data_IF_377175671041
#
_entry.id   IF_377175671041
#
_cell.length_a   1.000
_cell.length_b   1.000
_cell.length_c   1.000
_cell.angle_alpha   90.00
_cell.angle_beta   90.00
_cell.angle_gamma   90.00
#
_symmetry.space_group_name_H-M   'P 1'
#
loop_
_entity.id
_entity.type
_entity.pdbx_description
1 polymer ?
#
# COMPACT_ATOMS: atom_id res chain seq x y z
N UNK A 1 -17.81 22.20 -18.80
CA UNK A 1 -16.56 21.18 -17.97
C UNK A 1 -17.40 20.48 -16.86
N UNK A 2 -17.97 19.55 -17.19
CA UNK A 2 -18.61 18.73 -16.22
C UNK A 2 -18.26 17.72 -15.16
N UNK A 3 -18.41 17.95 -13.72
CA UNK A 3 -18.31 16.76 -12.52
C UNK A 3 -18.13 15.64 -12.89
N UNK A 4 -17.87 14.92 -13.86
CA UNK A 4 -17.93 13.47 -14.16
C UNK A 4 -16.21 13.41 -13.75
N UNK A 5 -14.58 14.60 -14.10
CA UNK A 5 -13.51 14.50 -13.86
C UNK A 5 -12.74 14.12 -12.24
N UNK A 6 -14.02 14.72 -11.37
CA UNK A 6 -13.45 13.96 -10.24
C UNK A 6 -12.93 12.93 -9.96
N UNK A 7 -14.82 12.11 -10.08
CA UNK A 7 -14.93 10.69 -10.26
C UNK A 7 -13.65 9.84 -10.22
N UNK A 8 -13.53 10.01 -11.49
CA UNK A 8 -12.43 8.86 -12.66
C UNK A 8 -11.18 8.87 -11.05
N UNK A 9 -10.80 9.96 -10.93
CA UNK A 9 -9.56 9.79 -9.86
C UNK A 9 -9.49 9.38 -9.01
N UNK A 10 -10.41 9.79 -8.33
CA UNK A 10 -10.81 8.98 -6.80
C UNK A 10 -10.64 7.13 -6.98
N UNK A 11 -11.42 7.25 -8.29
CA UNK A 11 -11.33 5.47 -8.69
C UNK A 11 -10.13 5.18 -8.48
N UNK A 12 -9.15 5.76 -9.16
CA UNK A 12 -7.70 5.13 -9.96
C UNK A 12 -7.10 5.35 -8.71
N UNK A 13 -6.80 6.10 -8.17
CA UNK A 13 -6.39 6.08 -6.78
C UNK A 13 -6.24 5.05 -5.84
N UNK A 14 -7.72 4.82 -5.46
CA UNK A 14 -7.89 3.68 -4.76
C UNK A 14 -7.67 2.28 -5.33
N UNK A 15 -7.82 1.97 -6.27
CA UNK A 15 -7.39 1.03 -6.87
C UNK A 15 -5.35 0.69 -6.79
N UNK A 16 -4.75 2.07 -7.14
CA UNK A 16 -3.23 2.01 -6.60
C UNK A 16 -3.09 1.49 -5.50
N UNK A 17 -3.73 2.63 -4.67
CA UNK A 17 -3.79 1.77 -2.95
C UNK A 17 -4.07 0.64 -2.74
N UNK A 18 -4.79 -0.26 -2.94
CA UNK A 18 -5.72 -1.57 -2.73
C UNK A 18 -4.38 -2.54 -3.70
N UNK A 19 -3.99 -1.89 -4.73
CA UNK A 19 -2.89 -3.04 -5.44
C UNK A 19 -1.38 -3.06 -4.81
N UNK A 20 -1.42 -1.60 -3.86
CA UNK A 20 -0.08 -1.79 -3.45
C UNK A 20 0.08 -2.54 -1.80
N UNK A 21 -1.04 -2.35 -0.73
CA UNK A 21 -1.07 -2.95 0.14
C UNK A 21 -1.26 -4.41 -0.30
N UNK A 22 -1.97 -5.08 -1.39
CA UNK A 22 -1.96 -6.10 -1.56
C UNK A 22 -0.29 -6.78 -1.66
N UNK A 23 0.67 -6.24 -2.05
CA UNK A 23 1.91 -6.24 -2.53
C UNK A 23 2.20 -6.48 -1.30
N UNK A 24 2.73 -5.17 -0.47
CA UNK A 24 2.78 -5.34 0.92
C UNK A 24 2.73 -6.22 1.58
N UNK A 25 1.07 -6.57 2.01
CA UNK A 25 1.08 -7.98 2.47
C UNK A 25 1.22 -9.45 2.25
N UNK A 26 1.68 -9.50 1.04
CA UNK A 26 1.88 -10.54 0.58
C UNK A 26 3.29 -10.81 0.58
N UNK A 27 4.53 -10.30 0.32
CA UNK A 27 6.08 -9.33 0.53
C UNK A 27 6.57 -9.93 1.76
N UNK A 28 5.46 -9.31 3.22
CA UNK A 28 5.20 -9.75 4.30
C UNK A 28 5.20 -10.90 4.67
N UNK A 29 3.96 -11.69 4.31
CA UNK A 29 3.79 -13.37 4.59
C UNK A 29 5.09 -14.24 3.78
N UNK A 30 5.38 -13.51 2.61
CA UNK A 30 6.68 -14.09 2.20
C UNK A 30 7.61 -13.90 2.39
N UNK A 31 8.22 -12.96 3.33
CA UNK A 31 9.64 -12.29 3.18
C UNK A 31 9.96 -12.16 1.82
N UNK A 32 9.14 -11.54 1.09
CA UNK A 32 9.80 -11.14 0.02
C UNK A 32 9.84 -9.52 0.09
N UNK A 33 10.80 -8.70 0.15
CA UNK A 33 11.33 -7.20 0.01
C UNK A 33 11.28 -6.94 -1.09
N UNK A 34 11.19 -7.37 -2.33
CA UNK A 34 10.67 -6.65 -3.07
C UNK A 34 9.33 -6.49 -3.87
N UNK A 35 8.31 -7.47 -3.42
CA UNK A 35 7.15 -6.87 -3.09
C UNK A 35 6.50 -6.02 -2.24
N UNK A 36 7.24 -5.84 -1.34
CA UNK A 36 7.43 -4.91 -0.47
C UNK A 36 7.27 -3.51 -0.93
N UNK A 37 8.87 -3.39 -1.70
CA UNK A 37 9.49 -2.79 -2.41
C UNK A 37 8.33 -1.97 -3.61
N UNK A 38 8.07 -2.98 -4.50
CA UNK A 38 7.06 -2.79 -5.84
C UNK A 38 5.83 -1.95 -5.20
N UNK A 39 5.09 -2.58 -4.00
CA UNK A 39 3.93 -1.68 -3.10
C UNK A 39 4.47 -0.10 -2.84
N UNK A 40 5.33 -0.20 -2.20
CA UNK A 40 5.63 1.27 -1.51
C UNK A 40 6.08 2.07 -3.06
N UNK A 41 6.47 1.09 -4.15
CA UNK A 41 6.83 2.23 -5.04
C UNK A 41 5.04 2.72 -5.66
N UNK A 42 4.82 2.11 -5.84
CA UNK A 42 2.78 2.16 -5.87
C UNK A 42 2.02 3.30 -5.50
N UNK A 43 2.35 3.48 -3.75
CA UNK A 43 1.88 3.98 -3.35
C UNK A 43 2.39 5.82 -3.54
N UNK A 44 3.71 5.70 -3.86
CA UNK A 44 4.32 6.96 -4.40
C UNK A 44 3.45 8.25 -5.48
N UNK A 45 3.13 7.09 -6.15
CA UNK A 45 2.39 7.54 -7.06
C UNK A 45 1.40 8.50 -6.78
N UNK A 46 0.65 8.31 -6.00
CA UNK A 46 -0.79 8.91 -4.92
C UNK A 46 -0.44 9.33 -3.67
N UNK A 47 0.50 9.46 -3.15
CA UNK A 47 1.22 10.00 -1.94
C UNK A 47 2.28 10.32 -1.80
N UNK A 48 2.45 11.36 -1.11
CA UNK A 48 3.89 11.85 -0.61
C UNK A 48 5.08 10.80 0.03
N UNK A 49 6.38 10.54 -0.49
CA UNK A 49 7.13 9.16 0.14
C UNK A 49 7.01 9.60 1.85
N UNK A 50 7.07 10.78 2.20
CA UNK A 50 7.40 10.62 3.72
C UNK A 50 5.96 9.91 4.42
N UNK A 51 4.71 10.25 3.89
CA UNK A 51 3.88 9.34 4.36
C UNK A 51 3.89 8.02 4.24
N UNK A 52 3.68 7.66 2.76
CA UNK A 52 4.36 6.41 2.27
C UNK A 52 5.38 5.67 3.30
N UNK A 53 6.76 5.99 3.59
CA UNK A 53 7.44 5.84 4.49
C UNK A 53 6.51 6.07 5.72
N UNK A 54 6.10 6.47 6.43
CA UNK A 54 5.64 5.96 7.58
C UNK A 54 4.19 4.90 7.72
N UNK A 55 3.40 4.88 6.88
CA UNK A 55 2.30 3.96 6.68
C UNK A 55 2.44 2.48 6.31
N UNK A 56 3.31 2.51 5.08
CA UNK A 56 4.04 1.05 5.08
C UNK A 56 4.89 0.31 6.51
N UNK A 57 5.98 1.72 7.00
CA UNK A 57 6.03 0.95 8.24
C UNK A 57 5.56 0.17 9.22
N UNK A 58 4.00 1.38 9.61
CA UNK A 58 3.42 1.13 10.33
C UNK A 58 2.68 -0.26 9.95
N UNK A 59 1.60 -0.24 8.94
CA UNK A 59 1.63 -1.20 7.92
C UNK A 59 2.13 -3.01 8.30
N UNK A 60 3.36 -2.92 8.30
CA UNK A 60 4.09 -3.99 8.41
C UNK A 60 4.33 -4.30 9.31
N UNK A 61 4.65 -3.55 10.31
CA UNK A 61 4.49 -3.93 11.82
C UNK A 61 3.29 -4.73 12.73
N UNK A 62 1.95 -3.64 11.91
CA UNK A 62 0.72 -4.15 12.49
C UNK A 62 0.80 -5.92 11.57
N UNK A 63 1.29 -5.89 10.64
CA UNK A 63 1.09 -7.34 9.79
C UNK A 63 1.73 -8.41 10.55
N UNK A 64 2.85 -7.81 11.05
CA UNK A 64 4.37 -8.95 11.83
C UNK A 64 3.92 -9.12 13.15
N UNK A 65 2.96 -8.09 14.13
CA UNK A 65 2.30 -8.40 15.02
C UNK A 65 1.15 -9.66 15.07
N UNK A 66 0.32 -9.36 13.94
CA UNK A 66 -1.04 -9.85 13.91
C UNK A 66 -0.33 -11.74 13.55
N UNK A 67 0.77 -11.92 12.65
CA UNK A 67 1.33 -12.69 12.54
C UNK A 67 2.28 -13.25 13.47
N UNK A 68 2.71 -12.82 15.06
CA UNK A 68 3.13 -13.04 16.02
C UNK A 68 1.74 -13.60 16.96
N UNK A 69 1.31 -13.14 16.76
CA UNK A 69 -0.07 -13.50 17.91
C UNK A 69 -1.09 -14.71 17.24
N UNK A 70 -1.32 -14.71 16.06
CA UNK A 70 -1.96 -16.08 15.37
C UNK A 70 -1.24 -17.57 15.43
N UNK A 71 -0.24 -17.64 16.21
CA UNK A 71 0.47 -18.96 16.47
C UNK A 71 0.55 -19.47 17.37
#
# INVERSE_FOLDING_TARGET
MTEERCRTSVGEAGDIIATAQRLIEAGVLTGDNELIKAGKERLIEVWPTEIVNLHVNLYIEDLRNDLANSG
#
